data_IF_029926603468
#
_entry.id   IF_029926603468
#
_cell.length_a   1.000
_cell.length_b   1.000
_cell.length_c   1.000
_cell.angle_alpha   90.00
_cell.angle_beta   90.00
_cell.angle_gamma   90.00
#
_symmetry.space_group_name_H-M   'P 1'
#
loop_
_entity.id
_entity.type
_entity.pdbx_description
1 polymer ?
#
# COMPACT_ATOMS: atom_id res chain seq x y z
N UNK A 1 4.97 24.64 0.02
CA UNK A 1 4.33 24.71 1.11
C UNK A 1 3.84 23.74 2.01
N UNK A 2 2.32 23.05 1.73
CA UNK A 2 1.72 22.20 2.43
C UNK A 2 2.10 20.38 1.36
N UNK A 3 2.32 20.56 0.52
CA UNK A 3 3.40 19.44 0.09
C UNK A 3 4.86 19.45 1.07
N UNK A 4 5.30 19.95 0.72
CA UNK A 4 6.62 20.08 1.74
C UNK A 4 6.51 19.82 3.31
N UNK A 5 5.36 20.63 4.09
CA UNK A 5 5.36 19.95 5.18
C UNK A 5 4.53 18.48 5.17
N UNK A 6 4.15 18.29 4.09
CA UNK A 6 3.52 16.82 4.16
C UNK A 6 5.17 15.71 3.98
N UNK A 7 5.55 15.93 3.26
CA UNK A 7 7.02 15.50 3.21
C UNK A 7 7.78 15.22 3.96
N UNK A 8 8.12 16.87 4.84
CA UNK A 8 8.39 17.07 6.15
C UNK A 8 8.04 16.00 7.06
N UNK A 9 6.49 16.20 7.69
CA UNK A 9 6.15 15.30 8.48
C UNK A 9 5.97 13.28 7.83
N UNK A 10 6.65 13.12 6.80
CA UNK A 10 7.19 12.03 6.82
C UNK A 10 8.01 11.30 6.78
N UNK A 11 9.46 12.49 6.75
CA UNK A 11 10.73 12.56 7.34
C UNK A 11 10.45 12.76 8.74
N UNK A 12 10.32 13.82 9.42
CA UNK A 12 9.86 13.60 10.80
C UNK A 12 9.13 12.81 11.69
N UNK A 13 8.95 11.75 10.92
CA UNK A 13 8.06 10.63 11.52
C UNK A 13 8.78 9.47 11.60
N UNK A 14 10.22 9.45 11.99
CA UNK A 14 10.92 8.38 13.11
C UNK A 14 10.68 9.19 14.22
N UNK A 15 9.88 7.88 14.78
CA UNK A 15 9.11 7.58 16.57
C UNK A 15 10.83 7.85 17.54
N UNK A 16 9.97 9.42 17.89
CA UNK A 16 10.42 9.25 19.59
C UNK A 16 10.25 7.58 20.21
N UNK A 17 11.19 6.77 20.70
CA UNK A 17 10.39 5.77 21.96
C UNK A 17 9.14 6.13 22.86
N UNK A 18 8.08 5.55 22.78
CA UNK A 18 6.68 5.88 23.25
C UNK A 18 6.90 5.54 25.01
N UNK A 19 6.99 6.26 25.32
CA UNK A 19 6.95 6.21 26.94
C UNK A 19 6.00 5.79 27.76
N UNK A 20 4.84 4.69 27.43
CA UNK A 20 3.25 4.38 28.04
C UNK A 20 3.90 3.49 29.15
N UNK A 21 3.23 4.18 30.33
CA UNK A 21 3.19 3.25 31.36
C UNK A 21 1.45 2.40 31.76
N UNK A 22 1.76 1.24 32.08
CA UNK A 22 1.62 -0.14 31.47
C UNK A 22 -0.18 -0.27 31.69
N UNK A 23 -0.68 -0.66 30.84
CA UNK A 23 -1.92 -2.17 31.11
C UNK A 23 -1.16 -3.38 31.53
N UNK A 24 -1.54 -3.95 32.75
CA UNK A 24 -0.73 -5.16 33.15
C UNK A 24 -1.63 -6.60 32.97
N UNK A 25 -1.03 -7.11 31.73
CA UNK A 25 -1.40 -8.25 31.34
C UNK A 25 0.54 -9.35 32.25
N UNK A 26 0.18 -10.43 33.11
CA UNK A 26 1.73 -10.46 33.15
C UNK A 26 2.40 -11.82 32.11
N UNK A 27 3.42 -11.38 31.72
CA UNK A 27 4.70 -11.80 31.18
C UNK A 27 4.25 -12.62 29.57
N UNK A 28 4.86 -12.53 28.53
CA UNK A 28 6.26 -12.11 27.83
C UNK A 28 6.16 -12.36 26.40
N UNK A 29 6.51 -11.01 26.06
CA UNK A 29 6.93 -10.78 24.42
C UNK A 29 7.72 -9.66 24.47
N UNK A 30 8.38 -9.24 24.86
CA UNK A 30 9.90 -8.13 24.70
C UNK A 30 10.10 -7.98 23.43
N UNK A 31 9.96 -7.83 22.30
CA UNK A 31 10.68 -8.00 20.89
C UNK A 31 9.74 -7.46 19.44
N UNK A 32 10.19 -7.06 18.25
CA UNK A 32 9.94 -7.04 16.90
C UNK A 32 8.77 -7.99 16.76
N UNK A 33 8.75 -9.50 16.90
CA UNK A 33 7.72 -10.34 16.95
C UNK A 33 6.56 -10.09 17.51
N UNK A 34 6.51 -9.88 19.06
CA UNK A 34 5.26 -9.89 19.74
C UNK A 34 5.24 -8.51 19.34
N UNK A 35 5.68 -6.87 18.38
CA UNK A 35 4.94 -5.95 18.00
C UNK A 35 4.57 -6.07 16.36
N UNK A 36 4.64 -7.27 16.03
CA UNK A 36 4.33 -7.82 14.62
C UNK A 36 3.24 -8.51 14.95
N UNK A 37 2.85 -9.23 16.13
CA UNK A 37 2.03 -9.88 16.56
C UNK A 37 0.69 -8.85 17.28
N UNK A 38 1.18 -8.23 17.41
CA UNK A 38 -0.29 -7.08 18.22
C UNK A 38 -0.56 -6.41 17.30
N UNK A 39 0.47 -5.97 15.83
CA UNK A 39 -0.29 -5.44 14.93
C UNK A 39 -1.25 -6.48 13.82
N UNK A 40 -1.38 -7.56 13.87
CA UNK A 40 -2.36 -9.15 13.13
C UNK A 40 -3.06 -9.04 14.17
N UNK A 41 -2.78 -8.81 15.41
CA UNK A 41 -4.21 -9.17 16.24
C UNK A 41 -5.22 -8.34 16.29
N UNK A 42 -4.79 -6.60 16.08
CA UNK A 42 -5.69 -5.79 16.29
C UNK A 42 -5.92 -5.77 14.62
N UNK A 43 -5.41 -5.26 14.04
CA UNK A 43 -6.02 -5.80 12.43
C UNK A 43 -6.92 -6.76 12.50
N UNK A 44 -6.94 -7.93 13.27
CA UNK A 44 -8.04 -9.24 13.07
C UNK A 44 -9.34 -8.91 13.94
N UNK A 45 -9.04 -7.82 15.38
CA UNK A 45 -10.57 -7.54 16.10
C UNK A 45 -10.69 -6.05 15.53
N UNK A 46 -10.10 -5.64 14.81
CA UNK A 46 -10.43 -4.51 14.22
C UNK A 46 -11.51 -4.33 12.69
N UNK A 47 -11.58 -5.68 11.99
CA UNK A 47 -12.02 -6.24 11.03
C UNK A 47 -13.22 -6.66 11.42
N UNK A 48 -13.26 -7.43 12.37
CA UNK A 48 -14.55 -7.81 13.12
C UNK A 48 -15.35 -7.41 13.67
N UNK A 49 -14.75 -6.34 14.51
CA UNK A 49 -15.97 -4.81 15.06
C UNK A 49 -16.38 -4.58 13.70
N UNK A 50 -16.02 -4.38 12.59
CA UNK A 50 -16.52 -3.48 11.73
C UNK A 50 -17.19 -4.25 10.03
N UNK A 51 -17.78 -5.85 10.60
CA UNK A 51 -17.87 -6.20 10.09
C UNK A 51 -19.50 -6.18 9.16
N UNK A 52 -19.45 -6.16 7.67
CA UNK A 52 -20.95 -5.81 7.58
C UNK A 52 -22.14 -6.97 7.74
N UNK A 53 -23.15 -6.45 7.85
CA UNK A 53 -24.04 -7.77 8.02
C UNK A 53 -24.79 -8.37 6.73
N UNK A 54 -24.00 -9.32 6.37
CA UNK A 54 -24.66 -10.18 5.15
C UNK A 54 -22.85 -11.06 5.36
N UNK A 55 -22.15 -10.58 5.42
CA UNK A 55 -20.39 -10.75 5.39
C UNK A 55 -19.94 -11.23 6.82
N UNK A 56 -20.64 -11.43 7.97
CA UNK A 56 -20.11 -11.65 9.26
C UNK A 56 -19.94 -13.18 9.10
N UNK A 57 -19.70 -13.91 8.50
CA UNK A 57 -19.76 -15.68 8.37
C UNK A 57 -18.22 -15.83 7.56
N UNK A 58 -18.11 -14.86 6.39
CA UNK A 58 -16.85 -14.89 6.26
C UNK A 58 -15.79 -14.39 6.34
N UNK A 59 -16.29 -13.28 7.12
CA UNK A 59 -15.25 -12.39 7.74
C UNK A 59 -14.81 -13.28 9.12
N UNK A 60 -15.52 -13.87 10.43
CA UNK A 60 -14.54 -14.86 10.84
C UNK A 60 -14.03 -16.23 10.62
N UNK A 61 -14.65 -16.87 9.44
CA UNK A 61 -13.39 -17.80 8.54
C UNK A 61 -12.51 -16.70 8.45
N UNK A 62 -12.07 -15.81 7.84
CA UNK A 62 -11.08 -15.01 7.08
C UNK A 62 -9.69 -14.44 8.72
N UNK A 63 -10.45 -14.01 9.35
CA UNK A 63 -10.22 -13.51 10.80
C UNK A 63 -9.66 -14.77 11.44
N UNK A 64 -10.33 -15.72 11.47
CA UNK A 64 -10.06 -16.95 12.06
C UNK A 64 -8.10 -17.23 11.74
N UNK A 65 -8.60 -17.36 10.26
CA UNK A 65 -7.45 -17.75 9.68
C UNK A 65 -6.13 -16.61 9.62
N UNK A 66 -6.20 -15.59 9.73
CA UNK A 66 -5.81 -14.50 9.93
C UNK A 66 -4.88 -14.91 11.32
N UNK A 67 -5.27 -14.94 12.30
CA UNK A 67 -5.15 -14.74 13.64
C UNK A 67 -4.26 -15.77 13.90
N UNK A 68 -5.02 -17.37 13.24
CA UNK A 68 -4.17 -18.66 13.37
C UNK A 68 -2.84 -18.40 12.71
N UNK A 69 -3.07 -18.31 11.28
CA UNK A 69 -1.49 -18.20 10.93
C UNK A 69 -0.70 -17.12 11.11
N UNK A 70 -1.02 -16.34 12.01
CA UNK A 70 -0.57 -15.61 12.43
C UNK A 70 0.34 -15.72 14.41
N UNK A 71 -0.08 -16.36 14.80
CA UNK A 71 -0.32 -16.87 16.12
C UNK A 71 1.07 -17.81 16.01
N UNK A 72 0.68 -19.15 14.83
CA UNK A 72 1.88 -19.97 13.99
C UNK A 72 3.21 -19.37 14.12
N UNK A 73 3.33 -18.72 13.51
CA UNK A 73 4.35 -17.97 12.65
C UNK A 73 5.23 -16.83 13.67
N UNK A 74 4.46 -16.59 14.75
CA UNK A 74 5.28 -16.20 16.09
C UNK A 74 6.10 -17.06 17.01
N UNK A 75 5.08 -18.11 17.24
CA UNK A 75 5.67 -19.46 18.11
C UNK A 75 6.56 -20.17 16.84
N UNK A 76 6.91 -19.87 15.45
CA UNK A 76 7.80 -20.62 15.28
C UNK A 76 9.13 -19.65 15.59
N UNK A 77 9.09 -18.21 15.34
CA UNK A 77 9.94 -17.04 16.00
C UNK A 77 10.42 -17.39 17.40
N UNK A 78 9.55 -18.72 17.96
CA UNK A 78 9.90 -18.29 19.51
C UNK A 78 9.30 -17.24 20.49
N UNK A 79 8.24 -16.66 20.14
CA UNK A 79 7.17 -16.12 20.60
C UNK A 79 5.62 -16.40 21.22
N UNK A 80 5.29 -17.23 22.20
CA UNK A 80 4.10 -17.30 22.28
C UNK A 80 3.27 -16.36 23.32
N UNK A 81 2.50 -15.73 22.41
CA UNK A 81 2.19 -14.07 22.81
C UNK A 81 0.44 -14.19 23.79
N UNK A 82 -0.24 -15.50 22.90
CA UNK A 82 -1.51 -16.01 23.16
C UNK A 82 -1.95 -17.64 22.98
N UNK A 83 -3.04 -18.11 24.30
CA UNK A 83 -3.49 -19.19 23.87
C UNK A 83 -4.38 -19.27 22.41
N UNK A 84 -4.41 -20.44 22.03
CA UNK A 84 -5.43 -20.85 20.96
C UNK A 84 -7.05 -20.24 21.30
N UNK A 85 -7.18 -20.97 22.25
CA UNK A 85 -8.67 -20.54 23.11
C UNK A 85 -8.87 -19.17 22.95
N UNK A 86 -7.96 -18.14 24.18
CA UNK A 86 -7.76 -16.86 24.30
C UNK A 86 -7.91 -15.71 22.67
N UNK A 87 -7.39 -16.14 22.02
CA UNK A 87 -7.23 -15.66 20.49
C UNK A 87 -8.92 -16.11 19.85
N UNK A 88 -9.25 -17.63 19.80
CA UNK A 88 -10.63 -17.47 18.90
C UNK A 88 -11.60 -16.75 20.09
N UNK A 89 -11.15 -16.74 21.49
CA UNK A 89 -12.60 -15.74 22.45
C UNK A 89 -12.33 -14.45 21.98
N UNK A 90 -11.19 -13.35 22.06
CA UNK A 90 -10.97 -12.19 21.33
C UNK A 90 -11.79 -12.32 20.38
N UNK A 91 -11.93 -13.29 19.21
CA UNK A 91 -12.35 -13.13 17.74
C UNK A 91 -14.05 -12.64 17.85
N UNK A 92 -14.21 -14.11 18.51
CA UNK A 92 -15.70 -14.25 19.56
C UNK A 92 -16.01 -12.80 19.68
N UNK A 93 -15.57 -12.48 20.44
CA UNK A 93 -16.66 -11.23 21.32
C UNK A 93 -16.15 -9.97 20.69
N UNK A 94 -15.21 -10.00 19.53
CA UNK A 94 -14.95 -8.64 18.77
C UNK A 94 -16.31 -8.91 17.64
N UNK A 95 -17.12 -9.57 17.46
CA UNK A 95 -18.13 -9.78 16.35
C UNK A 95 -19.09 -11.02 17.35
N UNK A 96 -19.50 -10.58 18.17
CA UNK A 96 -20.80 -11.11 18.84
C UNK A 96 -21.92 -11.82 17.99
N UNK A 97 -22.28 -13.06 18.15
CA UNK A 97 -23.16 -13.58 17.56
C UNK A 97 -24.61 -12.99 17.57
N UNK A 98 -25.14 -13.45 16.27
CA UNK A 98 -26.69 -13.25 16.55
C UNK A 98 -27.61 -14.64 17.21
N UNK A 99 -28.49 -13.94 17.77
CA UNK A 99 -29.05 -15.04 18.73
C UNK A 99 -30.00 -16.00 18.05
N UNK A 100 -29.30 -17.18 18.87
CA UNK A 100 -29.49 -18.78 18.02
C UNK A 100 -28.27 -19.34 17.20
N UNK A 101 -27.28 -18.43 16.69
CA UNK A 101 -26.37 -18.66 15.92
C UNK A 101 -25.12 -19.16 16.56
N UNK A 102 -24.90 -19.05 17.85
CA UNK A 102 -24.00 -18.84 18.61
C UNK A 102 -22.53 -20.25 18.18
N UNK A 103 -23.46 -21.43 18.00
CA UNK A 103 -22.50 -22.72 18.45
C UNK A 103 -21.50 -22.82 16.61
N UNK A 104 -22.54 -22.03 15.64
CA UNK A 104 -22.34 -21.85 14.65
C UNK A 104 -21.18 -21.25 13.80
N UNK A 105 -21.39 -20.18 14.46
CA UNK A 105 -20.64 -18.41 14.02
C UNK A 105 -19.10 -18.62 15.15
N UNK A 106 -19.26 -19.57 16.36
CA UNK A 106 -17.93 -20.57 17.20
C UNK A 106 -17.11 -21.22 16.12
N UNK A 107 -18.31 -22.12 15.54
CA UNK A 107 -17.05 -23.08 14.20
C UNK A 107 -16.63 -22.19 13.20
N UNK A 108 -17.26 -21.67 12.57
CA UNK A 108 -16.72 -20.55 12.15
C UNK A 108 -15.43 -19.92 11.91
N UNK A 109 -15.05 -19.67 13.25
CA UNK A 109 -13.64 -18.94 13.71
C UNK A 109 -13.30 -20.24 13.74
N UNK A 110 -13.44 -21.32 14.49
CA UNK A 110 -12.55 -22.63 14.99
C UNK A 110 -11.61 -22.85 13.58
N UNK A 111 -12.83 -23.16 12.84
CA UNK A 111 -12.56 -23.69 11.37
C UNK A 111 -11.22 -22.48 10.27
N UNK A 112 -11.75 -21.78 10.81
CA UNK A 112 -10.39 -20.54 9.67
C UNK A 112 -9.56 -20.53 10.50
N UNK A 113 -10.07 -20.82 12.11
CA UNK A 113 -8.48 -20.90 13.16
C UNK A 113 -7.18 -22.24 12.51
N UNK A 114 -7.78 -23.07 12.56
CA UNK A 114 -7.25 -24.47 12.20
C UNK A 114 -6.64 -24.39 10.80
N UNK A 115 -7.70 -23.69 10.05
CA UNK A 115 -6.63 -23.62 8.34
C UNK A 115 -5.87 -22.50 8.70
N UNK A 116 -5.80 -21.19 9.66
CA UNK A 116 -4.79 -20.73 10.03
C UNK A 116 -3.58 -21.03 10.48
N UNK A 117 -3.46 -22.20 11.73
CA UNK A 117 -2.33 -22.34 12.40
C UNK A 117 -1.57 -24.10 11.22
N UNK A 118 -2.09 -24.26 10.09
CA UNK A 118 -1.96 -25.02 9.26
C UNK A 118 -0.64 -24.06 7.99
N UNK A 119 -1.19 -22.56 7.77
CA UNK A 119 -0.31 -22.15 7.08
C UNK A 119 0.34 -20.49 7.70
N UNK A 120 1.55 -20.92 8.35
CA UNK A 120 1.94 -19.63 9.18
C UNK A 120 1.99 -18.83 8.21
N UNK A 121 2.08 -17.19 8.68
CA UNK A 121 2.57 -16.08 7.85
C UNK A 121 3.78 -15.96 7.78
N UNK A 122 3.95 -15.08 6.69
CA UNK A 122 5.78 -14.70 7.10
C UNK A 122 5.64 -13.22 7.90
N UNK A 123 6.21 -12.89 8.51
CA UNK A 123 7.11 -12.30 9.50
C UNK A 123 7.91 -11.20 8.83
N UNK A 124 7.22 -10.20 8.49
CA UNK A 124 8.06 -9.25 8.04
C UNK A 124 9.58 -8.88 8.51
N UNK A 125 10.25 -8.70 7.09
CA UNK A 125 11.95 -8.54 7.67
C UNK A 125 11.65 -7.21 8.80
N UNK A 126 12.77 -6.56 10.00
CA UNK A 126 13.16 -5.44 10.61
C UNK A 126 13.86 -4.89 9.82
N UNK A 127 13.17 -3.27 9.81
CA UNK A 127 13.51 -2.59 9.11
C UNK A 127 14.95 -2.16 8.48
N UNK A 128 15.83 -1.87 7.91
CA UNK A 128 17.18 -1.19 8.21
C UNK A 128 17.71 -0.45 8.46
N UNK A 129 18.90 -0.16 9.27
CA UNK A 129 19.05 0.97 9.78
C UNK A 129 19.26 2.57 8.92
N UNK A 130 19.52 3.57 9.50
CA UNK A 130 19.20 4.83 8.31
C UNK A 130 20.64 4.78 8.11
N UNK A 131 20.43 5.58 6.79
CA UNK A 131 21.76 5.85 5.69
C UNK A 131 22.27 7.31 6.37
N UNK A 132 23.37 7.91 6.09
CA UNK A 132 24.11 9.10 6.95
C UNK A 132 24.08 10.05 5.44
N UNK A 133 24.01 11.54 5.51
CA UNK A 133 24.15 12.95 4.63
C UNK A 133 23.34 12.90 4.04
N UNK A 134 22.47 14.19 4.08
CA UNK A 134 21.67 14.84 3.06
C UNK A 134 21.48 15.87 2.28
N UNK A 135 22.94 16.10 1.17
CA UNK A 135 23.49 16.79 0.47
C UNK A 135 23.11 16.88 -1.59
N UNK A 136 22.40 16.12 -1.19
CA UNK A 136 21.30 15.50 -2.75
C UNK A 136 19.78 15.70 -3.07
N UNK A 137 19.45 17.05 -2.61
CA UNK A 137 18.10 16.46 -3.08
C UNK A 137 17.37 17.57 -4.01
N UNK A 138 18.11 18.98 -3.72
CA UNK A 138 18.21 20.21 -4.66
C UNK A 138 18.45 20.21 -5.78
N UNK A 139 19.50 18.96 -6.17
CA UNK A 139 19.84 18.21 -7.75
C UNK A 139 18.83 17.57 -8.61
N UNK A 140 17.41 17.51 -7.97
CA UNK A 140 16.28 16.55 -8.77
C UNK A 140 15.67 17.68 -8.86
N UNK A 141 14.95 18.43 -8.29
CA UNK A 141 14.12 19.46 -8.42
C UNK A 141 14.10 20.74 -9.43
N UNK A 142 14.85 20.70 -9.70
CA UNK A 142 15.42 21.92 -10.44
C UNK A 142 14.65 21.71 -12.13
N UNK A 143 13.84 22.56 -11.87
CA UNK A 143 13.32 23.23 -13.89
C UNK A 143 12.78 22.14 -14.36
N UNK A 144 11.22 22.41 -14.49
CA UNK A 144 10.54 22.55 -15.78
C UNK A 144 9.25 22.92 -15.25
N UNK A 145 8.60 24.17 -16.17
CA UNK A 145 7.47 24.22 -16.12
C UNK A 145 7.13 24.92 -17.52
N UNK A 146 5.59 24.35 -18.17
CA UNK A 146 5.75 24.48 -19.54
C UNK A 146 4.14 24.79 -19.54
N UNK A 147 3.33 25.33 -20.20
CA UNK A 147 2.23 26.19 -20.39
C UNK A 147 1.78 25.00 -21.84
N UNK A 148 0.30 25.15 -21.42
CA UNK A 148 -0.20 24.46 -22.74
C UNK A 148 -1.81 24.96 -23.05
N UNK A 149 -2.11 25.29 -24.27
CA UNK A 149 -3.33 26.07 -24.71
C UNK A 149 -4.77 25.28 -24.98
N UNK A 150 -6.00 25.40 -24.54
CA UNK A 150 -7.20 24.20 -24.71
C UNK A 150 -7.65 24.37 -26.90
N UNK A 151 -8.16 23.23 -26.72
CA UNK A 151 -9.14 22.80 -27.22
C UNK A 151 -9.69 21.27 -28.02
N UNK A 152 -10.22 20.80 -27.08
CA UNK A 152 -11.65 19.81 -28.26
C UNK A 152 -12.34 18.83 -27.26
N UNK A 153 -13.57 19.12 -27.62
CA UNK A 153 -14.81 18.72 -26.89
C UNK A 153 -15.92 17.75 -28.16
N UNK A 154 -16.52 16.81 -27.82
CA UNK A 154 -17.61 16.34 -26.72
C UNK A 154 -17.41 14.55 -26.85
N UNK A 155 -18.34 13.62 -26.30
CA UNK A 155 -19.72 13.87 -24.60
C UNK A 155 -19.28 12.65 -24.03
N UNK A 156 -19.77 13.01 -23.10
CA UNK A 156 -21.00 13.27 -22.14
C UNK A 156 -20.80 13.54 -20.65
N UNK A 157 -20.99 14.77 -20.28
CA UNK A 157 -20.83 15.60 -19.26
C UNK A 157 -21.97 16.10 -18.39
N UNK A 158 -22.04 15.54 -17.17
CA UNK A 158 -23.25 16.57 -16.10
C UNK A 158 -22.21 17.89 -15.90
N UNK A 159 -23.04 19.10 -16.08
CA UNK A 159 -22.44 19.98 -15.62
C UNK A 159 -21.55 20.31 -15.39
N UNK A 160 -20.25 20.66 -15.23
CA UNK A 160 -19.19 21.56 -13.97
C UNK A 160 -19.38 22.98 -14.46
N UNK A 161 -19.39 23.32 -12.93
CA UNK A 161 -20.01 24.80 -12.66
C UNK A 161 -18.33 25.02 -12.15
N UNK A 162 -17.66 26.05 -12.98
CA UNK A 162 -16.45 26.95 -12.69
C UNK A 162 -16.63 27.79 -11.23
N UNK A 163 -15.65 27.39 -10.70
CA UNK A 163 -15.06 28.90 -9.57
C UNK A 163 -16.18 29.01 -8.44
N UNK A 164 -16.70 27.93 -7.62
CA UNK A 164 -16.41 28.11 -6.10
C UNK A 164 -15.95 26.84 -5.22
N UNK A 165 -15.24 26.86 -4.72
CA UNK A 165 -15.11 25.51 -3.49
C UNK A 165 -15.95 25.90 -2.67
N UNK A 166 -17.28 24.80 -2.57
CA UNK A 166 -18.74 25.08 -1.55
C UNK A 166 -18.28 25.39 -0.40
N UNK A 167 -18.66 26.58 0.19
CA UNK A 167 -18.18 26.91 2.02
C UNK A 167 -18.16 25.72 3.00
N UNK A 168 -16.84 25.50 2.85
CA UNK A 168 -16.90 23.92 3.26
C UNK A 168 -17.33 23.99 4.39
N UNK A 169 -18.20 23.10 5.43
CA UNK A 169 -18.93 23.44 6.59
C UNK A 169 -18.04 23.15 7.61
N UNK A 170 -18.35 23.13 9.04
CA UNK A 170 -17.99 23.11 10.30
C UNK A 170 -18.55 21.61 10.17
N UNK A 171 -18.29 20.40 9.66
CA UNK A 171 -18.96 18.48 10.34
C UNK A 171 -17.78 17.61 9.98
N UNK A 172 -18.27 16.93 9.79
CA UNK A 172 -17.54 15.31 9.90
C UNK A 172 -17.21 15.24 8.01
N UNK A 173 -18.36 15.13 7.41
CA UNK A 173 -17.96 15.78 6.02
C UNK A 173 -17.10 16.61 5.28
N UNK A 174 -17.53 17.99 5.83
CA UNK A 174 -16.94 18.71 5.68
C UNK A 174 -15.35 18.51 5.98
N UNK A 175 -15.01 17.91 7.28
CA UNK A 175 -13.42 17.74 7.43
C UNK A 175 -12.86 16.76 6.14
N UNK A 176 -14.10 15.79 6.14
CA UNK A 176 -13.53 14.35 4.85
C UNK A 176 -13.09 15.27 3.53
N UNK A 177 -14.39 16.22 3.44
CA UNK A 177 -13.83 17.53 2.27
C UNK A 177 -12.55 18.18 2.08
N UNK A 178 -11.99 18.48 3.18
CA UNK A 178 -10.84 19.43 3.40
C UNK A 178 -9.55 18.00 3.25
N UNK A 179 -9.37 16.71 3.66
CA UNK A 179 -8.87 15.93 3.52
C UNK A 179 -8.28 15.50 1.76
N UNK A 180 -9.86 15.29 1.58
CA UNK A 180 -9.85 15.34 -0.15
C UNK A 180 -8.84 16.29 -0.90
N UNK A 181 -9.45 17.19 -0.79
CA UNK A 181 -8.59 18.53 -1.20
C UNK A 181 -7.30 18.51 -0.85
N UNK A 182 -6.84 17.89 0.37
CA UNK A 182 -5.29 18.56 0.23
C UNK A 182 -4.76 16.98 -0.35
N UNK A 183 -5.31 15.66 -0.14
CA UNK A 183 -4.67 14.66 -0.67
C UNK A 183 -5.35 13.54 -2.14
N UNK A 184 -5.99 14.73 -2.85
CA UNK A 184 -6.48 13.71 -4.65
C UNK A 184 -5.93 13.74 -5.23
N UNK A 185 -5.08 14.06 -5.50
CA UNK A 185 -3.80 13.81 -6.24
C UNK A 185 -2.52 12.78 -5.66
N UNK A 186 -2.40 12.76 -4.54
CA UNK A 186 -1.58 11.78 -3.94
C UNK A 186 -2.17 10.56 -3.57
N UNK A 187 -3.05 10.19 -2.61
CA UNK A 187 -4.10 9.36 -2.30
C UNK A 187 -4.92 8.92 -2.62
N UNK A 188 -5.17 7.37 -2.83
CA UNK A 188 -6.67 6.55 -3.18
C UNK A 188 -6.80 5.69 -2.39
N UNK A 189 -7.98 5.40 -2.56
CA UNK A 189 -8.76 4.28 -2.10
C UNK A 189 -8.76 2.75 -2.99
N UNK A 190 -8.47 1.96 -2.91
CA UNK A 190 -8.73 0.35 -4.07
C UNK A 190 -9.66 -0.36 -3.33
N UNK A 191 -11.25 0.16 -3.33
CA UNK A 191 -11.94 -0.72 -2.88
C UNK A 191 -11.96 -2.48 -2.87
N UNK A 192 -11.44 -2.74 -3.76
CA UNK A 192 -11.05 -4.31 -4.21
C UNK A 192 -10.05 -4.89 -3.26
N UNK A 193 -9.04 -3.81 -3.41
CA UNK A 193 -8.18 -4.44 -2.08
C UNK A 193 -8.88 -4.15 -0.43
N UNK A 194 -9.53 -3.37 -0.05
CA UNK A 194 -9.58 -2.48 1.07
C UNK A 194 -8.53 -1.92 1.79
N UNK A 195 -7.93 -1.10 0.46
CA UNK A 195 -6.57 -0.62 0.79
C UNK A 195 -6.15 0.85 0.36
N UNK A 196 -5.57 1.08 1.16
CA UNK A 196 -4.86 2.58 0.52
C UNK A 196 -3.52 2.65 0.26
N UNK A 197 -3.50 3.42 -1.25
CA UNK A 197 -2.65 3.96 -1.57
C UNK A 197 -1.74 5.53 -1.85
N UNK A 198 -0.93 5.50 -1.59
CA UNK A 198 0.01 6.84 -1.72
C UNK A 198 0.88 7.01 -2.94
N UNK A 199 1.06 7.81 -3.87
CA UNK A 199 1.83 7.90 -4.51
C UNK A 199 3.61 8.40 -4.22
N UNK A 200 4.50 7.86 -4.09
CA UNK A 200 5.40 7.99 -3.69
C UNK A 200 6.65 8.58 -4.41
N UNK A 201 6.08 9.50 -5.57
CA UNK A 201 6.80 9.81 -6.79
C UNK A 201 7.12 9.18 -7.76
N UNK A 202 7.47 7.48 -8.04
CA UNK A 202 7.50 6.28 -8.80
C UNK A 202 6.36 5.55 -9.17
N UNK A 203 5.47 4.90 -8.27
CA UNK A 203 4.58 4.29 -8.31
C UNK A 203 3.54 4.53 -7.27
N UNK A 204 2.19 3.70 -7.08
CA UNK A 204 1.45 3.92 -6.30
C UNK A 204 1.58 2.61 -5.27
N UNK A 205 1.91 3.22 -4.06
CA UNK A 205 2.28 2.42 -2.86
C UNK A 205 1.35 1.61 -2.02
N UNK A 206 0.83 0.83 -1.70
CA UNK A 206 0.15 0.20 -0.64
C UNK A 206 0.51 1.36 0.53
N UNK A 207 0.04 2.10 1.44
CA UNK A 207 -0.30 2.51 2.87
C UNK A 207 -0.80 2.05 3.37
N UNK A 208 -0.35 2.38 5.18
CA UNK A 208 -1.00 1.22 5.96
C UNK A 208 -1.69 2.67 6.66
N UNK A 209 -2.59 2.35 7.47
CA UNK A 209 -3.88 3.37 8.11
C UNK A 209 -3.43 4.78 8.94
N UNK A 210 -1.52 4.18 9.17
CA UNK A 210 -0.98 5.17 9.95
C UNK A 210 -0.91 6.25 9.69
N UNK A 211 -0.25 6.23 8.37
CA UNK A 211 0.45 7.27 7.19
C UNK A 211 -1.26 7.80 6.83
N UNK A 212 -2.28 7.51 6.73
CA UNK A 212 -3.52 8.22 6.50
C UNK A 212 -3.97 8.96 7.51
N UNK A 213 -3.72 8.43 8.57
CA UNK A 213 -4.17 9.12 9.99
C UNK A 213 -3.24 10.12 10.50
N UNK A 214 -1.74 9.91 9.56
CA UNK A 214 -0.60 11.29 10.18
C UNK A 214 -1.73 12.37 9.16
N UNK A 215 -1.81 12.40 8.21
CA UNK A 215 -1.79 12.99 6.90
C UNK A 215 -3.31 13.74 7.66
N UNK A 216 -4.56 13.02 7.57
CA UNK A 216 -5.32 13.76 8.49
C UNK A 216 -5.08 14.74 9.45
N UNK A 217 -4.28 14.27 10.66
CA UNK A 217 -3.67 15.28 11.84
C UNK A 217 -3.36 16.41 11.18
N UNK A 218 -2.46 16.42 9.89
CA UNK A 218 -1.87 17.89 9.17
C UNK A 218 -2.69 18.56 9.00
N UNK A 219 -4.21 17.99 7.84
CA UNK A 219 -5.29 18.76 7.90
C UNK A 219 -6.10 19.48 8.58
N UNK A 220 -6.13 18.60 10.01
CA UNK A 220 -6.49 19.75 11.32
C UNK A 220 -5.57 20.45 11.77
N UNK A 221 -4.16 20.21 11.87
CA UNK A 221 -3.35 21.04 12.34
C UNK A 221 -3.17 22.47 11.49
N UNK A 222 -3.49 21.90 9.88
CA UNK A 222 -3.66 22.99 8.92
C UNK A 222 -4.58 23.97 9.35
N UNK A 223 -6.02 23.06 9.50
CA UNK A 223 -7.36 24.37 9.98
C UNK A 223 -7.03 24.48 11.01
N UNK A 224 -6.24 24.73 11.65
CA UNK A 224 -6.10 25.82 13.06
C UNK A 224 -5.47 26.98 12.62
N UNK A 225 -3.80 26.52 11.82
CA UNK A 225 -3.34 27.54 11.01
C UNK A 225 -3.92 28.15 10.53
N UNK A 226 -5.04 27.98 9.36
CA UNK A 226 -5.69 29.19 8.70
C UNK A 226 -6.78 29.58 9.23
N UNK A 227 -7.05 29.19 10.92
CA UNK A 227 -8.02 30.22 12.08
C UNK A 227 -7.12 31.49 12.07
N UNK A 228 -5.88 31.76 11.52
CA UNK A 228 -4.78 32.79 12.65
C UNK A 228 -4.60 33.45 11.16
N UNK A 229 -5.03 34.35 10.42
CA UNK A 229 -4.86 35.41 9.52
C UNK A 229 -5.13 36.57 9.57
N UNK A 230 -4.01 37.26 9.22
CA UNK A 230 -3.52 38.71 9.32
C UNK A 230 -3.58 39.20 10.99
N UNK A 231 -3.21 38.51 12.13
CA UNK A 231 -3.36 38.22 13.13
C UNK A 231 -5.02 38.24 13.99
N UNK A 232 -5.72 38.11 12.89
CA UNK A 232 -7.22 38.02 13.42
C UNK A 232 -7.53 36.54 13.49
N UNK A 233 -8.17 36.28 14.51
CA UNK A 233 -8.74 34.68 14.77
C UNK A 233 -9.94 34.32 14.30
N UNK A 234 -9.83 33.66 13.59
CA UNK A 234 -11.63 32.80 13.19
C UNK A 234 -11.62 31.73 14.28
N UNK A 235 -12.80 32.20 15.61
CA UNK A 235 -13.07 31.65 16.75
C UNK A 235 -13.56 30.99 16.25
N UNK A 236 -14.25 30.69 15.59
CA UNK A 236 -15.48 29.22 15.16
C UNK A 236 -14.91 28.10 14.29
N UNK A 237 -13.65 28.96 13.46
CA UNK A 237 -13.08 27.61 12.26
C UNK A 237 -11.79 27.19 14.17
N UNK A 238 -10.92 27.88 14.46
CA UNK A 238 -10.35 27.78 15.57
C UNK A 238 -11.06 26.59 16.71
N UNK A 239 -12.62 26.72 16.85
CA UNK A 239 -12.87 26.13 18.31
C UNK A 239 -12.94 24.13 16.92
N UNK A 240 -13.11 24.81 15.97
CA UNK A 240 -13.61 24.12 15.15
C UNK A 240 -12.31 22.80 14.93
N UNK A 241 -11.53 23.05 14.58
CA UNK A 241 -10.10 22.65 14.45
C UNK A 241 -9.82 21.38 15.97
N UNK A 242 -9.93 22.37 17.10
CA UNK A 242 -9.25 21.60 18.68
C UNK A 242 -10.91 20.81 18.52
N UNK A 243 -11.95 20.94 18.38
CA UNK A 243 -12.75 19.59 17.92
C UNK A 243 -12.58 18.50 17.65
N UNK A 244 -11.69 18.51 16.05
CA UNK A 244 -11.48 17.98 14.90
C UNK A 244 -10.60 16.97 15.36
N UNK A 245 -9.59 17.35 16.36
CA UNK A 245 -8.50 16.47 16.59
C UNK A 245 -8.43 15.00 17.34
N UNK A 246 -10.24 14.78 18.20
CA UNK A 246 -10.25 13.94 18.57
C UNK A 246 -10.16 12.81 17.23
N UNK A 247 -9.84 11.49 18.37
CA UNK A 247 -10.12 10.39 17.20
C UNK A 247 -11.13 9.98 16.68
N UNK A 248 -12.25 10.31 17.69
CA UNK A 248 -13.38 10.01 16.42
C UNK A 248 -13.62 10.92 15.44
N UNK A 249 -13.49 11.91 15.74
CA UNK A 249 -13.27 12.73 14.15
C UNK A 249 -12.40 12.78 12.81
N UNK A 250 -11.32 12.39 14.05
CA UNK A 250 -10.24 11.92 12.69
C UNK A 250 -10.79 10.59 11.72
N UNK A 251 -11.29 9.52 12.51
CA UNK A 251 -11.66 8.55 11.73
C UNK A 251 -12.88 9.11 10.84
N UNK A 252 -13.81 9.71 11.41
CA UNK A 252 -15.00 10.37 10.35
C UNK A 252 -14.37 10.98 9.55
N UNK A 253 -13.55 11.56 9.56
CA UNK A 253 -12.75 12.85 8.62
C UNK A 253 -12.36 11.51 7.10
N UNK A 254 -11.49 10.34 7.39
CA UNK A 254 -10.89 9.75 6.92
C UNK A 254 -12.07 8.99 6.10
N UNK A 255 -13.49 8.36 6.86
CA UNK A 255 -14.44 7.44 6.33
C UNK A 255 -15.22 8.59 5.07
N UNK A 256 -15.28 9.67 5.42
CA UNK A 256 -15.92 10.59 4.76
C UNK A 256 -15.28 11.05 3.62
N UNK A 257 -14.25 10.75 3.66
CA UNK A 257 -13.59 11.66 2.44
C UNK A 257 -12.66 10.03 1.44
N UNK A 258 -12.90 9.09 1.94
CA UNK A 258 -12.82 7.57 1.16
C UNK A 258 -13.82 7.35 -0.08
N UNK A 259 -14.84 7.78 -0.23
CA UNK A 259 -16.21 7.56 -1.28
C UNK A 259 -15.53 8.49 -2.47
N UNK A 260 -14.49 9.64 -2.31
CA UNK A 260 -14.39 10.77 -3.28
C UNK A 260 -12.57 10.15 -3.39
N UNK A 261 -12.20 9.32 -2.90
CA UNK A 261 -10.92 9.14 -3.06
C UNK A 261 -10.96 7.60 -3.47
N UNK A 262 -12.14 6.94 -3.92
CA UNK A 262 -12.16 6.10 -4.54
C UNK A 262 -11.50 5.79 -5.94
N UNK A 263 -10.61 4.75 -6.27
CA UNK A 263 -10.56 4.17 -7.82
C UNK A 263 -10.97 2.45 -7.89
N UNK A 264 -10.97 2.82 -9.10
CA UNK A 264 -10.98 1.24 -9.68
C UNK A 264 -9.46 -0.11 -9.62
N UNK A 265 -9.95 -1.07 -9.17
CA UNK A 265 -8.58 -1.71 -9.32
C UNK A 265 -8.69 -1.93 -11.13
N UNK A 266 -9.18 -1.88 -11.75
CA UNK A 266 -8.93 -2.29 -13.28
C UNK A 266 -8.61 -0.90 -13.86
N UNK A 267 -8.36 0.49 -13.19
CA UNK A 267 -7.26 1.51 -13.49
C UNK A 267 -5.84 1.38 -13.20
N UNK A 268 -5.46 0.49 -12.98
CA UNK A 268 -3.92 0.57 -11.96
C UNK A 268 -3.29 -0.69 -13.28
N UNK A 269 -1.99 -0.84 -13.58
CA UNK A 269 -0.73 -1.55 -14.46
C UNK A 269 -1.66 -1.77 -16.12
N UNK A 270 -2.70 -0.62 -16.07
CA UNK A 270 -2.96 -1.11 -17.58
C UNK A 270 -2.21 -0.76 -19.12
N UNK A 271 -1.19 -0.31 -18.47
CA UNK A 271 0.07 0.17 -19.75
C UNK A 271 0.77 -1.15 -20.03
N UNK A 272 0.30 -2.11 -20.45
CA UNK A 272 0.59 -3.47 -20.59
C UNK A 272 2.22 -3.57 -21.11
N UNK A 273 2.51 -2.55 -22.08
CA UNK A 273 3.64 -2.52 -23.08
C UNK A 273 4.80 -1.65 -22.19
N UNK A 274 4.79 -1.25 -21.15
CA UNK A 274 5.40 -0.36 -20.23
C UNK A 274 5.98 -0.94 -19.06
N UNK A 275 7.03 -0.47 -18.49
CA UNK A 275 7.66 -0.89 -17.42
C UNK A 275 7.88 0.32 -16.80
N UNK A 276 7.60 0.21 -15.49
CA UNK A 276 8.17 0.99 -14.35
C UNK A 276 9.52 0.95 -13.38
N UNK A 277 10.42 1.85 -13.79
CA UNK A 277 11.97 1.42 -13.41
C UNK A 277 12.46 2.95 -12.84
N UNK A 278 13.90 2.21 -12.39
CA UNK A 278 14.50 3.80 -11.05
C UNK A 278 14.54 4.40 -11.87
N UNK A 279 14.96 4.26 -13.13
CA UNK A 279 14.64 6.27 -13.60
C UNK A 279 13.73 6.48 -14.63
N UNK A 280 12.53 6.15 -14.56
CA UNK A 280 11.56 6.61 -15.46
C UNK A 280 10.52 5.01 -15.63
N UNK A 281 9.89 5.24 -16.71
CA UNK A 281 8.68 4.33 -17.65
C UNK A 281 9.02 4.05 -18.60
N UNK A 282 9.63 2.79 -18.65
CA UNK A 282 10.43 2.46 -20.38
C UNK A 282 9.00 2.11 -21.09
N UNK A 283 9.22 2.11 -22.37
CA UNK A 283 8.68 1.62 -23.77
C UNK A 283 9.36 0.50 -24.09
N UNK A 284 8.51 -0.70 -23.63
CA UNK A 284 9.25 -1.91 -24.20
C UNK A 284 9.73 -2.50 -25.38
N UNK A 285 8.91 -1.64 -26.72
CA UNK A 285 8.77 -1.54 -27.45
C UNK A 285 9.44 -0.55 -28.58
N UNK A 286 10.29 0.61 -28.02
CA UNK A 286 11.09 1.34 -28.19
C UNK A 286 12.52 1.42 -27.56
N UNK A 287 12.59 1.26 -26.50
CA UNK A 287 13.27 1.57 -25.28
C UNK A 287 13.21 3.12 -24.88
N UNK A 288 12.47 4.01 -25.14
CA UNK A 288 12.39 5.18 -24.87
C UNK A 288 11.59 5.31 -23.19
N UNK A 289 12.91 6.21 -22.37
CA UNK A 289 12.20 6.34 -20.74
C UNK A 289 11.63 7.84 -20.48
N UNK A 290 10.28 7.60 -20.18
CA UNK A 290 10.07 8.84 -19.63
C UNK A 290 9.81 9.17 -18.49
N UNK A 291 9.32 10.42 -17.73
CA UNK A 291 9.43 10.84 -16.38
C UNK A 291 7.94 9.76 -15.93
N UNK A 292 8.27 9.27 -14.26
CA UNK A 292 7.47 8.83 -13.35
C UNK A 292 5.82 10.16 -13.15
N UNK A 293 4.96 9.34 -13.79
CA UNK A 293 3.66 9.44 -14.31
C UNK A 293 2.53 9.37 -13.42
N UNK A 294 2.31 9.68 -12.29
CA UNK A 294 1.45 9.36 -11.47
C UNK A 294 -0.23 8.74 -12.07
N UNK A 295 -0.73 9.28 -13.20
CA UNK A 295 -1.78 9.28 -13.65
C UNK A 295 -1.48 8.01 -14.59
N UNK A 296 -0.68 7.23 -14.58
CA UNK A 296 -0.55 6.07 -15.39
C UNK A 296 -1.19 5.00 -14.84
N UNK A 297 -1.18 5.03 -13.05
CA UNK A 297 -1.37 3.73 -12.02
C UNK A 297 -0.68 2.86 -11.65
N UNK A 298 0.70 3.17 -12.12
CA UNK A 298 1.82 1.62 -11.41
C UNK A 298 1.47 1.69 -10.51
N UNK A 299 1.79 0.34 -9.92
CA UNK A 299 1.71 -0.33 -8.75
C UNK A 299 2.48 -1.16 -8.64
N UNK A 300 3.08 -1.69 -9.74
CA UNK A 300 4.71 -2.54 -9.66
C UNK A 300 5.75 -1.76 -10.30
N UNK A 301 6.95 -2.32 -9.72
CA UNK A 301 8.05 -0.79 -9.36
C UNK A 301 9.53 -1.61 -9.80
N UNK A 302 10.19 -1.42 -10.44
CA UNK A 302 11.55 -2.39 -10.64
C UNK A 302 12.67 -1.07 -10.50
N UNK A 303 13.53 -1.32 -8.89
CA UNK A 303 14.39 -0.86 -8.39
C UNK A 303 15.91 -0.92 -9.27
N UNK A 304 16.09 -0.85 -11.08
CA UNK A 304 16.82 -0.70 -11.28
C UNK A 304 16.86 0.04 -12.44
N UNK A 305 17.64 1.13 -12.94
CA UNK A 305 17.34 1.92 -14.17
C UNK A 305 17.57 1.13 -15.30
N UNK A 306 17.27 1.65 -16.29
CA UNK A 306 17.72 1.29 -17.17
C UNK A 306 18.74 2.13 -18.46
N UNK A 307 19.86 1.04 -19.23
CA UNK A 307 20.89 1.76 -19.88
C UNK A 307 20.86 1.05 -21.33
N UNK A 308 20.31 1.55 -22.04
CA UNK A 308 20.22 1.17 -23.80
C UNK A 308 22.11 0.46 -24.30
N UNK A 309 22.83 0.90 -23.58
CA UNK A 309 24.46 0.81 -23.87
C UNK A 309 24.78 -0.29 -22.74
N UNK A 310 24.05 -0.61 -21.84
CA UNK A 310 24.97 -1.79 -20.79
C UNK A 310 25.51 -2.82 -21.32
N UNK A 311 26.52 -3.52 -20.62
CA UNK A 311 27.15 -4.53 -21.27
C UNK A 311 26.41 -5.60 -21.13
N UNK A 312 26.17 -6.60 -22.75
CA UNK A 312 25.34 -7.59 -22.38
C UNK A 312 26.44 -8.89 -23.02
N UNK A 313 27.93 -8.10 -22.65
CA UNK A 313 28.93 -9.66 -23.29
C UNK A 313 28.48 -10.85 -21.93
N UNK A 314 28.31 -11.14 -20.97
CA UNK A 314 28.32 -11.78 -20.03
C UNK A 314 26.94 -12.31 -19.83
N UNK A 315 25.70 -11.80 -20.24
CA UNK A 315 24.53 -12.28 -20.69
C UNK A 315 24.64 -12.78 -21.67
N UNK A 316 24.90 -12.43 -22.89
CA UNK A 316 25.42 -13.11 -24.37
C UNK A 316 26.10 -14.08 -23.98
N UNK A 317 26.88 -14.72 -23.56
CA UNK A 317 27.90 -15.64 -23.21
C UNK A 317 27.07 -16.71 -22.72
N UNK A 318 26.53 -16.48 -21.35
CA UNK A 318 25.29 -17.26 -20.37
C UNK A 318 24.41 -18.04 -21.45
N UNK A 319 23.98 -17.24 -21.98
CA UNK A 319 22.80 -17.13 -23.07
C UNK A 319 23.42 -18.54 -24.31
N UNK A 320 24.51 -18.17 -25.01
CA UNK A 320 25.48 -18.78 -25.68
C UNK A 320 25.52 -20.22 -25.09
N UNK A 321 26.10 -20.42 -23.52
CA UNK A 321 26.22 -21.75 -22.96
C UNK A 321 25.00 -22.20 -22.83
N UNK A 322 24.09 -21.89 -22.28
CA UNK A 322 22.96 -23.00 -22.03
C UNK A 322 21.92 -23.22 -22.98
N UNK A 323 22.12 -22.89 -24.41
CA UNK A 323 21.81 -23.37 -25.57
C UNK A 323 22.58 -24.04 -26.12
N UNK A 324 24.11 -24.15 -26.01
CA UNK A 324 24.94 -25.23 -26.71
C UNK A 324 25.40 -24.20 -28.01
N UNK A 325 25.20 -22.69 -28.31
CA UNK A 325 25.31 -22.30 -29.81
C UNK A 325 23.87 -21.97 -30.51
N UNK A 326 22.61 -23.08 -29.83
CA UNK A 326 20.96 -23.13 -30.71
C UNK A 326 20.81 -21.22 -30.71
N UNK A 327 20.70 -20.93 -32.23
CA UNK A 327 20.31 -18.97 -31.83
C UNK A 327 18.72 -19.14 -31.83
N UNK A 328 18.44 -20.17 -32.39
CA UNK A 328 16.38 -19.94 -32.22
C UNK A 328 15.98 -20.64 -30.72
N UNK A 329 16.68 -21.48 -30.03
CA UNK A 329 16.83 -21.47 -28.66
C UNK A 329 16.88 -20.21 -27.95
N UNK A 330 17.67 -19.28 -28.10
CA UNK A 330 18.58 -18.57 -27.78
C UNK A 330 17.22 -17.40 -27.23
N UNK A 331 17.25 -17.09 -28.71
CA UNK A 331 15.73 -15.90 -29.01
C UNK A 331 14.12 -16.46 -28.56
N UNK A 332 14.08 -18.13 -28.72
CA UNK A 332 13.13 -18.00 -28.09
C UNK A 332 13.00 -17.78 -26.39
N UNK A 333 14.20 -18.28 -25.61
CA UNK A 333 14.26 -17.96 -24.15
C UNK A 333 14.16 -16.50 -23.95
N UNK A 334 14.88 -15.32 -25.18
CA UNK A 334 14.43 -14.00 -24.75
C UNK A 334 13.50 -13.83 -24.92
N UNK A 335 12.67 -14.07 -25.96
CA UNK A 335 11.51 -13.58 -26.04
C UNK A 335 9.84 -14.00 -24.75
N UNK A 336 10.23 -15.06 -24.25
CA UNK A 336 9.51 -15.42 -23.00
C UNK A 336 9.57 -14.74 -22.28
N UNK A 337 10.80 -14.79 -21.98
CA UNK A 337 11.23 -13.65 -20.50
C UNK A 337 10.92 -12.04 -20.77
N UNK A 338 11.01 -11.53 -22.14
CA UNK A 338 10.40 -10.34 -22.75
C UNK A 338 9.08 -9.83 -22.78
N UNK A 339 8.25 -11.20 -22.71
CA UNK A 339 6.88 -11.33 -22.51
C UNK A 339 6.41 -11.28 -21.45
N UNK A 340 6.94 -12.26 -20.14
CA UNK A 340 6.85 -12.04 -19.42
C UNK A 340 6.89 -10.62 -18.65
N UNK A 341 7.71 -9.79 -18.86
CA UNK A 341 8.02 -8.43 -18.39
C UNK A 341 6.91 -7.67 -18.44
N UNK A 342 6.25 -7.87 -19.83
CA UNK A 342 5.04 -7.14 -20.21
C UNK A 342 3.98 -7.10 -18.95
N UNK A 343 2.58 -6.55 -18.99
CA UNK A 343 1.27 -7.31 -18.30
C UNK A 343 0.35 -7.59 -19.06
N UNK A 344 0.79 -8.49 -20.47
CA UNK A 344 0.03 -9.29 -21.37
C UNK A 344 -0.03 -10.71 -20.83
N UNK A 345 -1.66 -11.18 -21.38
CA UNK A 345 -1.95 -12.76 -21.25
C UNK A 345 -2.19 -12.81 -22.22
N UNK A 346 -2.17 -12.40 -23.67
CA UNK A 346 -2.96 -12.83 -24.84
C UNK A 346 -2.66 -14.34 -25.26
N UNK A 347 -1.31 -14.83 -24.51
CA UNK A 347 -0.81 -16.41 -25.21
C UNK A 347 -1.69 -16.74 -24.47
N UNK A 348 -2.19 -16.87 -23.34
CA UNK A 348 -2.21 -17.71 -22.35
C UNK A 348 -1.85 -19.19 -21.90
N UNK A 349 -0.38 -18.26 -22.25
CA UNK A 349 0.92 -19.39 -22.15
C UNK A 349 1.73 -19.59 -20.78
N UNK A 350 2.28 -21.16 -20.37
CA UNK A 350 3.27 -21.31 -19.20
C UNK A 350 4.34 -21.63 -19.67
N UNK A 351 5.44 -21.14 -19.17
CA UNK A 351 6.96 -21.31 -19.58
C UNK A 351 7.52 -22.34 -18.64
N UNK A 352 7.50 -23.74 -19.18
CA UNK A 352 8.35 -24.80 -18.44
C UNK A 352 9.69 -24.66 -18.54
N UNK A 353 10.84 -24.44 -17.74
CA UNK A 353 12.05 -24.67 -17.67
C UNK A 353 12.89 -26.00 -17.28
N UNK A 354 12.67 -27.04 -18.52
CA UNK A 354 12.86 -28.36 -18.12
C UNK A 354 14.32 -29.20 -18.50
N UNK A 355 14.53 -30.21 -17.78
CA UNK A 355 16.19 -30.46 -18.14
C UNK A 355 17.08 -31.20 -17.05
N UNK A 356 17.55 -32.40 -17.45
CA UNK A 356 18.23 -32.99 -16.31
C UNK A 356 19.22 -32.41 -15.50
N UNK A 357 19.23 -31.00 -14.54
CA UNK A 357 19.81 -30.61 -14.12
C UNK A 357 21.07 -29.75 -14.76
N UNK A 358 22.21 -29.05 -13.96
CA UNK A 358 23.50 -27.91 -14.46
C UNK A 358 23.31 -27.54 -15.64
N UNK A 359 21.85 -26.85 -16.37
CA UNK A 359 21.77 -26.42 -17.93
C UNK A 359 21.70 -25.17 -17.16
N UNK A 360 22.20 -24.07 -16.32
CA UNK A 360 21.85 -22.93 -16.33
C UNK A 360 20.29 -22.54 -15.33
N UNK A 361 19.37 -23.23 -15.76
CA UNK A 361 18.11 -23.36 -15.40
C UNK A 361 17.74 -22.03 -14.36
N UNK A 362 18.57 -22.43 -13.03
CA UNK A 362 18.50 -21.51 -11.74
C UNK A 362 18.96 -20.46 -11.88
N UNK A 363 20.40 -20.40 -12.27
CA UNK A 363 20.77 -19.07 -12.97
C UNK A 363 19.84 -17.83 -13.68
N UNK A 364 19.43 -18.67 -14.57
CA UNK A 364 18.66 -17.77 -15.54
C UNK A 364 17.09 -17.22 -14.79
N UNK A 365 16.51 -17.93 -13.79
CA UNK A 365 15.28 -17.61 -13.08
C UNK A 365 15.71 -17.03 -11.73
N UNK A 366 17.17 -16.95 -11.34
CA UNK A 366 17.62 -16.21 -10.11
C UNK A 366 17.81 -14.69 -10.86
N UNK A 367 18.26 -14.47 -12.05
CA UNK A 367 18.56 -13.78 -12.88
C UNK A 367 17.58 -12.77 -13.03
N UNK A 368 16.91 -12.99 -13.71
CA UNK A 368 14.95 -12.77 -13.86
C UNK A 368 14.59 -12.78 -12.20
N UNK A 369 14.56 -13.26 -11.28
CA UNK A 369 14.14 -12.21 -9.82
C UNK A 369 14.65 -11.67 -9.15
N UNK A 370 16.15 -10.97 -10.05
CA UNK A 370 16.59 -9.50 -9.24
C UNK A 370 15.88 -8.09 -10.06
N UNK A 371 15.15 -8.57 -10.56
CA UNK A 371 14.01 -7.80 -11.73
C UNK A 371 12.58 -8.22 -11.38
#
# INVERSE_FOLDING_TARGET
DVIDDIFDAIEYAKPAKPTVRPYTASHSADGYVGAVWARWLDQALTKMRNAVVGERHNTRVKMGRLLGGALAAVRDAGVDPMSDDDAITALYDALAPDEGEEEKELAAIRWGFEHGLSAPLDIPAPPAPPMESLESLDAIFGSAIVEATPDDVAPDVIPSNPEVLPTIHLTDLGNGLRFVDAVKDCVCYVTAWGQWLVWNGKYWEASDDIVIRKIAHAVVIDMYKAAVKDNVLDNELAKWALKSETAARISAMIGEAQPYLCVNVAEFDTKHDYLNIANGIVDLRSGDVVPHDKTWRFTKYIDIAYDPNADRSVIDAFMTTITAGDVELSQYIKRAAGYSMTGRTDEHCLFFAYGNGKNGKSTFMNMLSMV
#
